data_IF_470947242478
#
_entry.id   IF_470947242478
#
_cell.length_a   1.000
_cell.length_b   1.000
_cell.length_c   1.000
_cell.angle_alpha   90.00
_cell.angle_beta   90.00
_cell.angle_gamma   90.00
#
_symmetry.space_group_name_H-M   'P 1'
#
loop_
_entity.id
_entity.type
_entity.pdbx_description
1 polymer ?
#
# COMPACT_ATOMS: atom_id res chain seq x y z
N UNK A 1 -2.02 9.50 9.34
CA UNK A 1 -2.90 8.53 10.15
C UNK A 1 -4.01 8.36 9.86
N UNK A 2 -4.94 7.13 9.98
CA UNK A 2 -6.09 6.61 10.10
C UNK A 2 -6.54 5.94 10.92
N UNK A 3 -8.22 6.10 11.59
CA UNK A 3 -8.90 5.76 12.93
C UNK A 3 -10.64 5.23 11.66
N UNK A 4 -10.56 4.04 11.04
CA UNK A 4 -11.46 3.63 10.66
C UNK A 4 -12.89 3.60 11.67
N UNK A 5 -12.33 3.21 12.72
CA UNK A 5 -13.41 3.48 13.42
C UNK A 5 -14.00 4.58 13.86
N UNK A 6 -13.26 5.69 13.35
CA UNK A 6 -14.22 7.22 13.46
C UNK A 6 -14.98 7.72 12.80
N UNK A 7 -15.14 6.90 11.47
CA UNK A 7 -15.81 6.98 10.33
C UNK A 7 -17.63 6.71 11.19
N UNK A 8 -18.79 7.68 10.51
CA UNK A 8 -20.11 7.16 10.68
C UNK A 8 -20.21 5.68 10.37
N UNK A 9 -20.80 4.39 11.52
CA UNK A 9 -21.09 3.45 11.04
C UNK A 9 -22.54 3.06 11.55
N UNK A 10 -23.16 2.23 10.82
CA UNK A 10 -25.01 2.34 11.50
C UNK A 10 -24.49 1.30 12.65
N UNK A 11 -23.83 -0.04 12.89
CA UNK A 11 -22.93 -0.47 13.88
C UNK A 11 -21.95 -0.06 14.06
N UNK A 12 -21.93 0.16 16.19
CA UNK A 12 -20.87 0.61 16.56
C UNK A 12 -19.60 -0.45 16.44
N UNK A 13 -18.78 -0.34 16.49
CA UNK A 13 -17.59 -1.40 16.40
C UNK A 13 -17.11 -1.48 17.20
N UNK A 14 -16.83 -2.67 18.13
CA UNK A 14 -16.57 -3.29 18.88
C UNK A 14 -15.03 -3.44 19.33
N UNK A 15 -14.25 -3.05 17.96
CA UNK A 15 -12.80 -2.70 18.01
C UNK A 15 -12.58 -1.47 17.15
N UNK A 16 -11.53 -0.61 17.74
CA UNK A 16 -11.22 0.01 16.48
C UNK A 16 -9.53 0.29 16.88
N UNK A 17 -9.02 0.53 14.52
CA UNK A 17 -8.15 0.03 14.29
C UNK A 17 -7.61 1.74 14.35
N UNK A 18 -6.11 1.76 14.45
CA UNK A 18 -5.10 2.47 14.66
C UNK A 18 -4.35 2.68 13.81
N UNK A 19 -4.00 3.39 12.32
CA UNK A 19 -3.05 3.12 11.47
C UNK A 19 -2.42 4.25 11.15
N UNK A 20 -1.01 4.17 10.85
CA UNK A 20 0.15 4.93 11.34
C UNK A 20 0.87 4.71 10.04
N UNK A 21 1.48 5.52 8.94
CA UNK A 21 2.07 5.34 7.18
C UNK A 21 3.16 6.42 7.62
N UNK A 22 4.10 5.89 7.27
CA UNK A 22 5.38 6.98 7.63
C UNK A 22 5.97 6.39 6.25
N UNK A 23 6.87 7.49 5.72
CA UNK A 23 7.86 7.70 4.77
C UNK A 23 8.69 6.61 4.96
N UNK A 24 9.33 5.82 4.02
CA UNK A 24 10.61 4.62 4.45
C UNK A 24 11.29 4.82 3.47
N UNK A 25 12.97 4.92 3.23
CA UNK A 25 13.86 4.68 3.10
C UNK A 25 14.19 3.57 2.84
N UNK A 26 13.55 2.80 1.31
CA UNK A 26 13.62 1.26 1.43
C UNK A 26 14.93 0.91 1.03
N UNK A 27 16.35 1.50 0.53
CA UNK A 27 17.72 1.06 0.80
C UNK A 27 18.04 0.90 1.89
N UNK A 28 17.76 1.43 3.01
CA UNK A 28 17.93 1.50 4.84
C UNK A 28 17.46 0.12 5.30
N UNK A 29 16.12 -0.03 5.08
CA UNK A 29 15.58 -1.30 5.35
C UNK A 29 15.71 -2.68 4.95
N UNK A 30 16.62 -2.84 3.87
CA UNK A 30 16.61 -3.83 3.10
C UNK A 30 18.38 -4.09 3.18
N UNK A 31 19.28 -2.87 3.51
CA UNK A 31 20.71 -3.33 4.24
C UNK A 31 20.86 -3.47 5.90
N UNK A 32 19.59 -3.90 6.51
CA UNK A 32 20.15 -4.14 7.68
C UNK A 32 19.64 -5.28 8.03
N UNK A 33 21.00 -6.61 8.88
CA UNK A 33 20.88 -7.54 8.69
C UNK A 33 20.12 -8.03 9.69
N UNK A 34 19.16 -9.36 9.77
CA UNK A 34 18.47 -9.46 9.99
C UNK A 34 17.78 -9.48 11.51
N UNK A 35 18.72 -9.40 12.49
CA UNK A 35 18.57 -9.12 13.88
C UNK A 35 18.30 -7.58 14.22
N UNK A 36 18.84 -6.68 12.94
CA UNK A 36 19.00 -5.09 13.49
C UNK A 36 18.04 -4.69 12.89
N UNK A 37 17.52 -5.38 11.94
CA UNK A 37 16.15 -5.24 11.29
C UNK A 37 14.47 -5.30 11.82
N UNK A 38 14.54 -6.49 12.75
CA UNK A 38 13.66 -6.90 13.67
C UNK A 38 13.38 -5.75 15.06
N UNK A 39 15.05 -5.34 15.39
CA UNK A 39 15.12 -4.53 16.54
C UNK A 39 14.30 -3.33 16.33
N UNK A 40 15.24 -2.87 14.82
CA UNK A 40 14.85 -1.52 14.08
C UNK A 40 12.97 -1.34 14.15
N UNK A 41 12.55 -2.21 13.50
CA UNK A 41 11.14 -2.78 13.33
C UNK A 41 9.75 -2.09 14.72
N UNK A 42 10.91 -2.77 15.47
CA UNK A 42 10.01 -2.90 16.78
C UNK A 42 10.44 -1.41 17.73
N UNK A 43 11.44 -0.52 17.39
CA UNK A 43 11.83 0.44 17.97
C UNK A 43 10.96 1.77 17.02
N UNK A 44 10.54 1.33 15.66
CA UNK A 44 9.36 2.16 15.09
C UNK A 44 8.19 2.03 15.51
N UNK A 45 8.10 0.99 15.80
CA UNK A 45 6.56 0.27 16.38
C UNK A 45 6.07 1.20 17.41
N UNK A 46 7.36 1.51 18.34
CA UNK A 46 7.18 1.85 19.58
C UNK A 46 6.82 3.92 19.40
N UNK A 47 7.68 4.06 18.90
CA UNK A 47 7.73 5.47 18.22
C UNK A 47 6.61 6.08 17.55
N UNK A 48 5.98 5.20 16.64
CA UNK A 48 4.97 5.61 16.09
C UNK A 48 4.07 5.66 17.08
N UNK A 49 3.56 4.61 18.11
CA UNK A 49 2.58 4.98 19.41
C UNK A 49 2.84 6.00 19.90
N UNK A 50 4.36 6.54 20.13
CA UNK A 50 4.40 7.63 21.19
C UNK A 50 3.85 8.65 20.64
N UNK A 51 4.18 8.72 19.19
CA UNK A 51 4.05 9.80 18.17
C UNK A 51 2.37 10.26 18.21
N UNK A 52 2.01 8.95 17.86
CA UNK A 52 0.61 9.27 17.51
C UNK A 52 -0.83 9.61 18.97
N UNK A 53 -0.27 8.85 20.17
CA UNK A 53 -0.67 9.15 21.79
C UNK A 53 -0.41 10.20 21.72
N UNK A 54 0.68 11.12 21.53
CA UNK A 54 0.34 12.47 21.67
C UNK A 54 -0.12 13.82 20.88
N UNK A 55 -0.85 13.37 19.93
CA UNK A 55 -2.09 13.60 19.28
C UNK A 55 -3.39 13.90 19.38
N UNK A 56 -3.83 13.26 20.83
CA UNK A 56 -5.17 13.40 21.45
C UNK A 56 -5.93 12.18 22.09
N UNK A 57 -4.95 11.34 22.67
CA UNK A 57 -5.28 10.92 23.60
C UNK A 57 -4.05 9.85 23.81
N UNK A 58 -3.93 9.26 25.04
CA UNK A 58 -3.06 8.10 25.29
C UNK A 58 -4.13 6.91 25.25
N UNK A 59 -3.71 6.15 24.18
CA UNK A 59 -4.70 4.85 23.79
C UNK A 59 -3.58 3.67 24.64
N UNK A 60 -2.38 3.97 25.17
CA UNK A 60 -1.31 2.68 25.48
C UNK A 60 -2.04 1.34 25.85
N UNK A 61 -2.82 2.27 27.29
CA UNK A 61 -3.76 0.79 28.05
C UNK A 61 -5.08 0.34 27.34
N UNK A 62 -5.18 0.25 26.26
CA UNK A 62 -6.29 0.11 24.95
C UNK A 62 -5.77 -0.97 23.81
N UNK A 63 -4.05 -0.59 23.99
CA UNK A 63 -3.74 -1.49 23.08
C UNK A 63 -3.30 -3.02 22.90
N UNK A 64 -4.81 -3.78 22.50
CA UNK A 64 -4.62 -5.54 22.24
C UNK A 64 -3.92 -5.93 21.71
N UNK A 65 -3.39 -5.47 20.29
CA UNK A 65 -2.57 -5.59 19.38
C UNK A 65 -2.04 -5.04 19.06
N UNK A 66 -0.58 -5.00 18.24
CA UNK A 66 0.16 -4.76 17.52
C UNK A 66 0.95 -4.98 15.87
N UNK A 67 0.57 -4.42 15.32
CA UNK A 67 1.45 -5.12 13.72
C UNK A 67 2.37 -3.89 13.09
N UNK A 68 3.14 -4.31 12.24
CA UNK A 68 3.65 -3.51 11.38
C UNK A 68 4.26 -3.93 10.36
N UNK A 69 4.52 -3.65 8.98
CA UNK A 69 4.96 -3.93 7.59
C UNK A 69 5.99 -2.85 7.38
N UNK A 70 7.15 -3.02 6.56
CA UNK A 70 8.38 -2.50 6.19
C UNK A 70 8.54 -3.05 4.33
N UNK A 71 9.16 -1.90 4.30
CA UNK A 71 9.49 -2.03 2.65
C UNK A 71 9.71 -3.63 2.11
N UNK A 72 10.37 -4.58 3.70
CA UNK A 72 10.81 -5.90 3.20
C UNK A 72 9.78 -6.66 3.05
N UNK A 73 8.62 -6.17 4.06
CA UNK A 73 7.53 -7.35 4.00
C UNK A 73 6.71 -6.89 3.00
N UNK A 74 6.31 -5.90 1.99
CA UNK A 74 5.64 -5.74 1.23
C UNK A 74 6.20 -6.32 0.07
N UNK A 75 7.49 -6.32 -0.30
CA UNK A 75 8.38 -6.90 -1.43
C UNK A 75 8.05 -8.24 -1.33
N UNK A 76 8.63 -9.11 -0.02
CA UNK A 76 8.33 -10.05 0.29
C UNK A 76 6.78 -11.08 0.12
N UNK A 77 5.88 -10.63 0.24
CA UNK A 77 4.34 -10.69 0.24
C UNK A 77 3.56 -10.24 -0.93
N UNK A 78 4.39 -8.85 -1.78
CA UNK A 78 2.91 -8.63 -2.68
C UNK A 78 4.23 -8.67 -4.22
N UNK A 79 5.98 -8.85 -4.26
CA UNK A 79 6.43 -9.02 -4.95
C UNK A 79 6.67 -7.31 -5.43
N UNK A 80 6.15 -6.43 -5.10
CA UNK A 80 6.06 -4.77 -5.50
C UNK A 80 8.03 -5.06 -5.19
N UNK A 81 8.73 -4.44 -5.82
CA UNK A 81 10.00 -3.58 -6.17
C UNK A 81 10.20 -3.07 -4.69
N UNK A 82 11.16 -2.67 -4.02
CA UNK A 82 11.43 -1.60 -2.94
C UNK A 82 10.40 -1.93 -1.96
N UNK A 83 9.39 -2.53 -1.96
CA UNK A 83 8.32 -2.26 -1.15
C UNK A 83 7.15 -1.33 -1.59
N UNK A 84 7.00 -0.80 -2.69
CA UNK A 84 6.61 0.25 -3.35
C UNK A 84 5.21 -0.03 -3.58
N UNK A 85 4.14 0.24 -2.84
CA UNK A 85 2.48 0.28 -2.15
C UNK A 85 1.62 0.72 -3.98
N UNK A 86 2.32 1.58 -4.05
CA UNK A 86 1.88 2.77 -5.17
C UNK A 86 2.56 2.46 -6.38
N UNK A 87 3.33 0.99 -6.68
CA UNK A 87 4.10 0.98 -8.08
C UNK A 87 5.01 1.68 -8.48
N UNK A 88 5.51 2.05 -9.69
CA UNK A 88 6.08 2.81 -10.33
C UNK A 88 5.82 4.88 -10.28
N UNK A 89 6.96 5.15 -9.96
CA UNK A 89 6.50 6.67 -10.04
C UNK A 89 6.78 6.83 -11.83
N UNK A 90 6.88 6.43 -12.52
CA UNK A 90 6.48 6.77 -13.96
C UNK A 90 5.52 5.82 -14.45
N UNK A 91 4.03 6.23 -14.30
CA UNK A 91 3.27 5.60 -14.98
C UNK A 91 3.01 5.30 -17.05
N UNK A 92 2.95 4.36 -16.75
CA UNK A 92 2.30 3.95 -18.48
C UNK A 92 1.26 3.76 -18.69
N UNK A 93 0.73 5.21 -19.10
CA UNK A 93 -0.81 5.44 -19.22
C UNK A 93 -1.86 4.54 -20.45
N UNK A 94 -0.98 4.19 -21.18
CA UNK A 94 -1.23 3.66 -22.22
C UNK A 94 -1.88 1.68 -22.39
N UNK A 95 -1.07 1.62 -21.06
CA UNK A 95 -0.59 0.06 -21.04
C UNK A 95 0.36 -0.55 -21.67
N UNK A 96 1.03 -0.09 -22.87
CA UNK A 96 1.32 -0.86 -24.44
C UNK A 96 2.66 -1.00 -23.45
N UNK A 97 3.19 -2.08 -23.76
CA UNK A 97 4.36 -2.68 -23.62
C UNK A 97 4.82 -2.50 -24.96
N UNK A 98 6.34 -3.56 -25.15
CA UNK A 98 7.47 -3.27 -26.51
C UNK A 98 6.81 -4.88 -27.24
N UNK A 99 5.83 -5.39 -26.25
CA UNK A 99 5.66 -6.67 -26.55
C UNK A 99 4.41 -6.76 -27.56
N UNK A 100 4.26 -7.04 -28.42
CA UNK A 100 2.69 -6.80 -29.65
C UNK A 100 1.49 -7.69 -28.23
N UNK A 101 0.60 -7.44 -28.29
CA UNK A 101 -0.72 -8.05 -27.41
C UNK A 101 -0.11 -8.21 -26.11
N UNK A 102 0.86 -7.43 -25.72
CA UNK A 102 0.78 -7.49 -24.04
C UNK A 102 1.07 -6.41 -23.63
N UNK A 103 0.17 -6.23 -22.53
CA UNK A 103 -0.57 -5.11 -21.87
C UNK A 103 -0.41 -4.82 -20.57
N UNK A 104 -0.15 -3.82 -19.90
CA UNK A 104 0.32 -3.44 -18.26
C UNK A 104 -1.58 -3.24 -17.85
N UNK A 105 -1.94 -3.59 -16.61
CA UNK A 105 -2.71 -3.10 -16.15
C UNK A 105 -2.32 -3.00 -14.75
N UNK A 106 -3.31 -2.19 -13.55
CA UNK A 106 -2.95 -2.12 -12.41
C UNK A 106 -2.24 -0.81 -11.56
N UNK A 107 -1.28 -0.88 -10.84
CA UNK A 107 -1.66 0.47 -10.57
C UNK A 107 -0.03 1.41 -11.11
N UNK A 108 0.50 0.79 -11.68
CA UNK A 108 2.01 0.90 -12.35
C UNK A 108 1.33 1.61 -14.15
N UNK A 109 -0.11 1.47 -14.34
CA UNK A 109 -0.85 1.83 -15.54
C UNK A 109 -0.85 3.46 -15.30
N UNK A 110 -2.07 4.03 -14.67
CA UNK A 110 -2.20 5.14 -13.65
C UNK A 110 -2.41 5.74 -12.82
N UNK A 111 -3.30 4.89 -11.67
CA UNK A 111 -3.97 4.75 -11.11
C UNK A 111 -3.62 4.01 -9.22
N UNK A 112 -3.75 4.91 -8.39
CA UNK A 112 -2.99 4.31 -7.20
C UNK A 112 -4.24 3.38 -5.91
N UNK A 113 -3.46 2.62 -5.94
CA UNK A 113 -4.90 1.59 -4.51
C UNK A 113 -5.70 1.13 -5.49
N UNK A 114 -6.86 0.34 -4.52
CA UNK A 114 -7.48 -0.57 -4.80
C UNK A 114 -8.30 -0.18 -6.09
N UNK A 115 -8.92 0.94 -5.99
CA UNK A 115 -9.76 1.24 -7.03
C UNK A 115 -9.23 1.83 -8.32
N UNK A 116 -7.77 2.67 -7.98
CA UNK A 116 -7.41 2.65 -9.20
C UNK A 116 -7.20 1.40 -10.02
N UNK A 117 -6.56 0.59 -9.39
CA UNK A 117 -6.08 -0.39 -9.80
C UNK A 117 -7.36 -1.51 -11.07
N UNK A 118 -8.37 -1.10 -10.15
CA UNK A 118 -9.76 -1.81 -10.97
C UNK A 118 -9.70 -1.08 -11.96
N UNK A 119 -10.19 -0.03 -11.92
CA UNK A 119 -10.05 1.12 -13.17
C UNK A 119 -9.55 0.98 -14.10
N UNK A 120 -7.99 0.44 -13.65
CA UNK A 120 -6.47 0.18 -14.69
C UNK A 120 -7.01 -1.06 -16.05
N UNK A 121 -7.94 -1.67 -14.99
CA UNK A 121 -8.24 -3.00 -15.47
C UNK A 121 -9.39 -3.16 -16.75
N UNK A 122 -10.45 -2.34 -16.78
CA UNK A 122 -11.25 -1.86 -17.05
C UNK A 122 -10.95 -0.91 -18.32
N UNK A 123 -10.33 -0.38 -17.83
CA UNK A 123 -9.44 0.90 -19.20
C UNK A 123 -8.71 -0.30 -20.02
N UNK A 124 -7.71 -0.66 -19.97
CA UNK A 124 -7.19 -1.59 -20.59
C UNK A 124 -8.23 -2.72 -21.95
N UNK A 125 -8.92 -3.18 -21.19
CA UNK A 125 -9.33 -4.06 -21.83
C UNK A 125 -10.84 -3.43 -22.75
N UNK A 126 -10.72 -2.04 -22.33
CA UNK A 126 -11.98 -1.73 -23.51
C UNK A 126 -11.27 -1.34 -24.17
N UNK A 127 -9.34 -0.54 -24.37
CA UNK A 127 -8.66 0.04 -25.25
C UNK A 127 -8.21 -0.77 -25.73
N UNK A 128 -8.10 -2.09 -25.89
CA UNK A 128 -7.14 -3.32 -26.29
C UNK A 128 -7.63 -4.90 -26.57
N UNK A 129 -8.78 -5.16 -25.56
CA UNK A 129 -9.31 -6.25 -25.48
C UNK A 129 -11.05 -6.26 -26.00
N UNK A 130 -11.41 -4.95 -26.05
CA UNK A 130 -12.56 -5.16 -26.44
C UNK A 130 -13.26 -4.05 -27.80
N UNK A 131 -12.34 -3.44 -28.08
CA UNK A 131 -12.93 -2.33 -28.99
C UNK A 131 -12.22 -2.93 -30.55
N UNK A 132 -12.15 -4.44 -30.76
CA UNK A 132 -12.59 -4.93 -32.02
C UNK A 132 -13.79 -5.10 -32.91
N UNK A 133 -14.28 -3.61 -32.39
CA UNK A 133 -15.40 -3.50 -33.17
C UNK A 133 -15.35 -2.47 -34.42
N UNK A 134 -14.45 -3.12 -35.26
CA UNK A 134 -14.55 -2.14 -36.25
C UNK A 134 -13.12 -2.40 -37.13
N UNK A 135 -13.46 -3.00 -38.34
CA UNK A 135 -12.92 -3.72 -39.44
C UNK A 135 -12.16 -4.82 -39.17
N UNK A 136 -12.62 -5.59 -39.56
CA UNK A 136 -12.39 -7.28 -40.53
C UNK A 136 -13.80 -7.70 -41.64
#
# INVERSE_FOLDING_TARGET
ICVPGNYAHEVPLDRHLLRATHLANHEVWFEWPEERYQAEKSAWIERSRAVVGGLGADFSGHVRYTDGFTPRTVTRFTGHRNGAVYGAPKKLKTGQTEVANLFLCGTDQGFVGIVGAMLSGIAMANAHGMSAGGAA
#
